data_IF_864248564142
#
_entry.id   IF_864248564142
#
_cell.length_a   1.000
_cell.length_b   1.000
_cell.length_c   1.000
_cell.angle_alpha   90.00
_cell.angle_beta   90.00
_cell.angle_gamma   90.00
#
_symmetry.space_group_name_H-M   'P 1'
#
loop_
_entity.id
_entity.type
_entity.pdbx_description
1 polymer ?
#
# COMPACT_ATOMS: atom_id res chain seq x y z
N UNK A 1 -11.03 -35.79 4.35
CA UNK A 1 -9.79 -36.10 3.81
C UNK A 1 -9.02 -34.62 4.33
N UNK A 2 -7.78 -35.49 4.09
CA UNK A 2 -6.59 -34.67 4.98
C UNK A 2 -5.96 -33.93 3.80
N UNK A 3 -6.03 -34.38 2.55
CA UNK A 3 -5.29 -33.68 1.11
C UNK A 3 -6.26 -32.57 0.31
N UNK A 4 -7.72 -33.03 1.03
CA UNK A 4 -8.69 -32.07 0.22
C UNK A 4 -8.74 -30.72 1.36
N UNK A 5 -8.70 -31.21 2.51
CA UNK A 5 -8.50 -30.22 3.52
C UNK A 5 -7.26 -29.18 3.69
N UNK A 6 -6.21 -29.83 3.39
CA UNK A 6 -4.81 -28.64 2.84
C UNK A 6 -5.43 -27.68 2.02
N UNK A 7 -5.96 -28.26 0.83
CA UNK A 7 -6.26 -27.51 -0.07
C UNK A 7 -7.02 -26.11 0.42
N UNK A 8 -7.88 -26.53 0.81
CA UNK A 8 -8.64 -24.99 1.63
C UNK A 8 -8.01 -24.09 2.56
N UNK A 9 -6.56 -24.63 3.06
CA UNK A 9 -5.88 -23.86 3.73
C UNK A 9 -4.99 -23.18 3.09
N UNK A 10 -4.87 -23.32 1.88
CA UNK A 10 -3.65 -22.79 1.18
C UNK A 10 -4.12 -21.09 1.03
N UNK A 11 -2.33 -20.43 1.46
CA UNK A 11 -2.37 -18.75 1.59
C UNK A 11 -2.87 -18.36 0.37
N UNK A 12 -3.05 -19.06 -1.05
CA UNK A 12 -3.79 -18.52 -2.16
C UNK A 12 -5.16 -18.27 -2.19
N UNK A 13 -6.17 -18.41 -1.13
CA UNK A 13 -7.23 -18.33 -0.67
C UNK A 13 -7.23 -17.32 0.59
N UNK A 14 -6.21 -17.19 1.21
CA UNK A 14 -6.11 -15.92 2.36
C UNK A 14 -5.64 -14.57 1.95
N UNK A 15 -6.47 -13.34 2.12
CA UNK A 15 -5.90 -12.23 2.15
C UNK A 15 -4.85 -11.66 2.98
N UNK A 16 -3.44 -11.54 2.37
CA UNK A 16 -2.57 -10.70 3.04
C UNK A 16 -2.20 -9.56 3.06
N UNK A 17 -1.86 -8.11 4.21
CA UNK A 17 -1.74 -7.26 4.02
C UNK A 17 -0.24 -7.15 4.08
N UNK A 18 0.18 -5.96 3.53
CA UNK A 18 1.54 -5.54 3.52
C UNK A 18 1.31 -3.68 4.17
N UNK A 19 2.15 -3.68 4.80
CA UNK A 19 1.81 -2.75 5.38
C UNK A 19 3.15 -1.47 5.60
N UNK A 20 2.57 -0.36 5.15
CA UNK A 20 4.01 0.67 5.08
C UNK A 20 3.31 1.86 6.06
N UNK A 21 3.89 2.68 6.42
CA UNK A 21 3.45 3.70 7.10
C UNK A 21 4.92 5.40 7.10
N UNK A 22 3.85 6.61 7.73
CA UNK A 22 5.05 7.41 7.29
C UNK A 22 4.01 7.88 8.40
N UNK A 23 5.18 8.40 9.90
CA UNK A 23 5.21 9.20 11.08
C UNK A 23 5.44 10.83 10.51
N UNK A 24 4.51 11.62 11.64
CA UNK A 24 4.44 12.72 11.71
C UNK A 24 3.28 13.39 10.40
N UNK A 25 3.45 14.84 10.27
CA UNK A 25 2.81 15.58 9.49
C UNK A 25 2.92 15.08 7.78
N UNK A 26 1.93 14.68 7.16
CA UNK A 26 1.73 14.73 5.68
C UNK A 26 2.04 15.86 5.05
N UNK A 27 2.98 15.94 4.75
CA UNK A 27 3.29 16.77 3.98
C UNK A 27 3.03 16.84 2.43
N UNK A 28 2.58 18.35 1.85
CA UNK A 28 2.36 18.51 0.72
C UNK A 28 3.60 18.05 -0.44
N UNK A 29 3.85 16.66 -0.38
CA UNK A 29 4.58 16.49 -0.70
C UNK A 29 5.46 16.70 -2.18
N UNK A 30 6.50 17.13 -2.47
CA UNK A 30 6.60 16.76 -3.80
C UNK A 30 7.07 15.25 -3.88
N UNK A 31 6.55 14.43 -4.72
CA UNK A 31 6.42 13.08 -5.27
C UNK A 31 7.74 12.91 -5.04
N UNK A 32 7.44 12.84 -3.93
CA UNK A 32 9.53 11.97 -2.98
C UNK A 32 8.71 10.96 -2.66
N UNK A 33 9.45 9.34 -2.79
CA UNK A 33 9.53 8.24 -1.67
C UNK A 33 8.89 9.01 0.14
N UNK A 34 8.04 8.33 0.43
CA UNK A 34 7.38 9.02 1.88
C UNK A 34 7.16 7.76 2.84
N UNK A 35 7.72 6.51 2.34
CA UNK A 35 7.73 5.88 3.31
C UNK A 35 9.10 5.10 4.17
N UNK A 36 8.90 5.47 5.45
CA UNK A 36 9.95 5.56 6.38
C UNK A 36 11.13 4.37 5.76
N UNK A 37 10.17 3.53 5.74
CA UNK A 37 11.11 2.24 5.04
C UNK A 37 10.16 1.33 4.17
N UNK A 38 11.32 0.57 3.32
CA UNK A 38 10.80 -0.28 2.22
C UNK A 38 10.45 -1.60 2.44
N UNK A 39 8.97 -1.95 1.67
CA UNK A 39 8.67 -3.23 2.30
C UNK A 39 9.40 -4.64 1.08
N UNK A 40 9.46 -5.39 1.61
CA UNK A 40 9.72 -6.53 0.44
C UNK A 40 8.43 -6.98 0.29
N UNK A 41 8.30 -7.82 -1.26
CA UNK A 41 6.85 -8.77 -1.36
C UNK A 41 7.56 -10.03 -0.51
N UNK A 42 6.52 -10.54 0.09
CA UNK A 42 7.49 -11.88 0.84
C UNK A 42 7.07 -12.89 -0.15
N UNK A 43 6.08 -13.21 -0.65
CA UNK A 43 5.76 -14.42 -1.71
C UNK A 43 5.31 -13.66 -3.03
N UNK A 44 5.08 -14.17 -4.28
CA UNK A 44 4.10 -13.86 -5.72
C UNK A 44 3.00 -14.16 -4.97
N UNK A 45 2.74 -12.82 -5.61
CA UNK A 45 1.56 -12.38 -5.06
C UNK A 45 0.53 -11.34 -6.39
N UNK A 46 -0.69 -11.30 -5.63
CA UNK A 46 -2.04 -10.51 -6.80
C UNK A 46 -2.29 -9.38 -5.87
N UNK A 47 -2.08 -8.32 -5.68
CA UNK A 47 -2.25 -7.43 -5.21
C UNK A 47 -4.09 -7.12 -5.52
N UNK A 48 -4.78 -6.65 -4.90
CA UNK A 48 -6.46 -6.72 -4.90
C UNK A 48 -6.84 -5.32 -4.59
N UNK A 49 -6.40 -4.89 -3.48
CA UNK A 49 -6.90 -3.63 -2.96
C UNK A 49 -5.80 -2.67 -2.09
N UNK A 50 -6.10 -1.51 -1.90
CA UNK A 50 -5.82 -1.02 -1.01
C UNK A 50 -6.84 0.12 0.10
N UNK A 51 -6.17 0.48 1.18
CA UNK A 51 -6.56 0.67 2.49
C UNK A 51 -5.94 1.86 3.03
N UNK A 52 -6.21 3.24 3.42
CA UNK A 52 -5.59 3.74 3.98
C UNK A 52 -6.10 4.59 5.81
N UNK A 53 -5.32 5.02 6.48
CA UNK A 53 -5.66 5.33 7.38
C UNK A 53 -4.61 6.81 7.97
N UNK A 54 -5.24 7.69 9.00
CA UNK A 54 -4.55 8.35 9.49
C UNK A 54 -5.21 9.15 11.30
N UNK A 55 -3.92 9.24 12.02
CA UNK A 55 -4.34 9.30 13.09
C UNK A 55 -5.03 10.91 13.52
N UNK A 56 -5.12 11.57 12.55
CA UNK A 56 -4.76 13.17 12.71
C UNK A 56 -5.36 13.32 11.23
N UNK A 57 -7.15 13.61 11.09
CA UNK A 57 -7.39 14.11 9.73
C UNK A 57 -6.85 14.74 8.66
N UNK A 58 -6.92 15.16 7.75
CA UNK A 58 -6.11 16.24 6.48
C UNK A 58 -7.68 17.04 6.41
N UNK A 59 -7.06 18.38 6.75
CA UNK A 59 -7.64 19.39 6.10
C UNK A 59 -8.33 19.44 4.67
N UNK A 60 -7.55 18.64 3.78
CA UNK A 60 -7.84 18.97 2.64
C UNK A 60 -7.11 17.09 2.05
N UNK A 61 -8.11 16.50 1.08
CA UNK A 61 -7.74 15.49 0.37
C UNK A 61 -6.17 15.32 0.27
N UNK A 62 -5.66 14.13 0.94
CA UNK A 62 -4.25 13.42 0.51
C UNK A 62 -4.33 12.28 -0.42
N UNK A 63 -3.99 12.24 -1.09
CA UNK A 63 -3.52 11.24 -2.23
C UNK A 63 -2.24 10.21 -2.15
N UNK A 64 -2.80 8.93 -1.84
CA UNK A 64 -1.05 8.19 -2.08
C UNK A 64 -1.05 7.54 -2.95
N UNK A 65 0.07 7.46 -3.90
CA UNK A 65 0.62 6.71 -4.63
C UNK A 65 1.18 5.44 -3.91
N UNK A 66 0.98 4.02 -4.77
CA UNK A 66 1.89 3.12 -4.62
C UNK A 66 2.84 2.79 -5.64
N UNK A 67 4.12 2.65 -5.09
CA UNK A 67 5.15 2.21 -6.36
C UNK A 67 5.88 1.17 -5.92
N UNK A 68 6.59 0.59 -7.04
CA UNK A 68 7.59 -0.93 -6.85
C UNK A 68 8.42 -0.41 -7.59
N UNK A 69 9.39 -1.39 -6.96
CA UNK A 69 10.71 -1.66 -7.94
C UNK A 69 11.23 -3.10 -8.08
N UNK A 70 11.51 -3.46 -9.20
CA UNK A 70 11.78 -4.70 -9.68
C UNK A 70 13.56 -5.13 -9.66
N UNK A 71 14.40 -4.08 -9.36
CA UNK A 71 15.76 -3.86 -9.57
C UNK A 71 16.17 -3.47 -7.92
N UNK A 72 15.85 -4.16 -7.33
CA UNK A 72 16.52 -4.20 -5.85
C UNK A 72 16.53 -2.71 -5.37
N UNK A 73 15.84 -1.67 -5.65
CA UNK A 73 15.35 -0.81 -5.13
C UNK A 73 16.18 0.88 -6.01
N UNK A 74 16.93 0.08 -7.09
CA UNK A 74 17.66 1.23 -7.88
C UNK A 74 16.64 2.36 -8.40
N UNK A 75 14.74 2.04 -8.87
CA UNK A 75 14.32 2.56 -9.32
C UNK A 75 12.73 2.11 -8.94
N UNK A 76 12.10 3.00 -8.71
CA UNK A 76 10.17 2.83 -8.24
C UNK A 76 9.57 3.59 -9.56
N UNK A 77 8.36 3.13 -9.90
CA UNK A 77 7.52 3.57 -10.74
C UNK A 77 6.42 3.33 -10.39
N UNK A 78 5.49 4.56 -10.09
CA UNK A 78 3.81 3.96 -10.27
C UNK A 78 3.22 2.54 -10.85
N UNK A 79 2.96 1.72 -9.32
CA UNK A 79 2.60 0.46 -9.82
C UNK A 79 1.06 0.14 -9.75
N UNK A 80 0.70 0.00 -8.72
CA UNK A 80 -0.72 -0.47 -7.73
C UNK A 80 -2.02 0.41 -8.37
N UNK A 81 -1.65 1.57 -8.35
CA UNK A 81 -2.93 3.02 -8.20
C UNK A 81 -2.44 3.85 -7.00
N UNK A 82 -3.80 4.39 -6.57
CA UNK A 82 -3.74 5.58 -5.87
C UNK A 82 -5.21 5.03 -4.06
N UNK A 83 -4.92 5.92 -3.45
CA UNK A 83 -5.67 5.89 -2.36
C UNK A 83 -5.70 7.07 -1.95
N UNK A 84 -6.77 7.36 -1.40
CA UNK A 84 -7.71 9.16 -1.24
C UNK A 84 -8.16 9.04 -0.27
N UNK A 85 -7.38 9.84 1.29
CA UNK A 85 -8.14 10.38 1.99
C UNK A 85 -9.10 11.00 2.25
N UNK A 86 -10.19 11.56 1.90
CA UNK A 86 -10.97 13.24 2.02
C UNK A 86 -10.68 13.81 3.23
N UNK A 87 -10.91 15.14 3.00
CA UNK A 87 -11.32 15.84 3.90
C UNK A 87 -11.81 15.94 5.05
N UNK A 88 -11.50 16.05 6.34
CA UNK A 88 -11.73 15.46 7.58
C UNK A 88 -12.09 14.01 7.48
N UNK A 89 -11.67 13.16 7.20
CA UNK A 89 -11.61 11.72 7.00
C UNK A 89 -10.33 11.03 8.20
N UNK A 90 -10.53 9.84 8.60
CA UNK A 90 -9.31 9.27 8.47
C UNK A 90 -9.41 7.93 7.84
N UNK A 91 -10.33 7.88 6.96
CA UNK A 91 -9.95 6.01 5.97
C UNK A 91 -10.50 6.16 4.47
N UNK A 92 -9.36 5.85 4.01
CA UNK A 92 -9.80 5.69 2.79
C UNK A 92 -9.48 4.23 2.19
N UNK A 93 -10.11 3.69 1.23
CA UNK A 93 -10.09 2.69 0.59
C UNK A 93 -10.14 2.41 -0.83
N UNK A 94 -9.14 1.81 -1.76
CA UNK A 94 -9.55 2.10 -3.26
C UNK A 94 -9.59 0.61 -3.23
N UNK A 95 -10.09 0.32 -4.96
CA UNK A 95 -9.96 -1.00 -5.57
C UNK A 95 -9.42 -0.93 -6.86
N UNK A 96 -8.00 -0.88 -7.34
CA UNK A 96 -7.37 -0.76 -8.27
C UNK A 96 -7.53 -2.16 -9.07
N UNK A 97 -7.16 -2.01 -10.59
CA UNK A 97 -6.73 -3.17 -11.26
C UNK A 97 -5.67 -3.76 -10.77
N UNK A 98 -5.87 -5.20 -10.32
CA UNK A 98 -5.21 -5.84 -9.93
C UNK A 98 -3.88 -5.90 -10.30
N UNK A 99 -2.89 -6.56 -9.61
CA UNK A 99 -1.52 -6.38 -9.69
C UNK A 99 -0.34 -7.53 -9.04
N UNK A 100 0.34 -8.21 -10.40
CA UNK A 100 0.95 -9.50 -9.99
C UNK A 100 2.39 -8.82 -9.45
N UNK A 101 2.80 -9.26 -8.62
CA UNK A 101 3.99 -8.88 -7.68
C UNK A 101 5.46 -9.73 -7.51
N UNK A 102 6.59 -10.12 -7.67
CA UNK A 102 6.80 -11.32 -7.41
C UNK A 102 7.99 -11.35 -5.99
N UNK A 103 8.70 -12.33 -5.28
CA UNK A 103 8.77 -12.27 -4.25
C UNK A 103 10.41 -11.81 -4.19
N UNK A 104 10.94 -10.49 -3.63
CA UNK A 104 11.54 -9.98 -3.59
C UNK A 104 11.64 -8.29 -4.28
N UNK A 105 10.50 -8.36 -4.45
CA UNK A 105 9.89 -6.74 -5.44
C UNK A 105 9.78 -6.09 -4.19
N UNK A 106 10.21 -4.34 -4.18
CA UNK A 106 10.56 -3.67 -3.14
C UNK A 106 8.72 -3.19 -3.85
N UNK A 107 8.06 -2.26 -2.20
CA UNK A 107 6.77 -1.61 -2.59
C UNK A 107 7.20 -0.31 -1.40
N UNK A 108 7.01 0.68 -1.98
CA UNK A 108 6.89 2.21 -0.73
C UNK A 108 5.68 3.06 -1.67
N UNK A 109 5.59 3.74 -0.73
CA UNK A 109 4.53 4.99 -1.22
C UNK A 109 4.92 6.38 -1.42
N UNK A 110 3.98 7.23 -2.38
CA UNK A 110 4.42 8.57 -2.27
C UNK A 110 3.12 9.34 -2.17
N UNK A 111 3.24 10.77 -1.50
CA UNK A 111 1.88 11.15 -1.34
C UNK A 111 2.35 12.37 -2.58
N UNK A 112 1.06 11.91 -3.42
CA UNK A 112 1.38 12.84 -4.79
C UNK A 112 -0.01 14.33 -4.71
N UNK A 113 -0.63 14.36 -3.31
CA UNK A 113 -1.45 15.96 -2.91
C UNK A 113 -1.34 15.24 -1.52
N UNK A 114 -0.71 16.08 -0.89
CA UNK A 114 -0.75 16.58 0.57
C UNK A 114 -1.73 17.11 1.30
N UNK A 115 -2.44 16.82 2.18
CA UNK A 115 -3.41 17.16 2.80
C UNK A 115 -3.61 17.71 4.14
N UNK A 116 -2.45 19.20 4.12
CA UNK A 116 -2.23 19.91 5.33
C UNK A 116 -2.35 19.13 6.46
N UNK A 117 -2.76 19.29 7.29
CA UNK A 117 -2.58 19.13 8.45
C UNK A 117 -2.47 17.34 9.22
N UNK A 118 -2.77 16.51 7.75
CA UNK A 118 -2.96 15.26 8.34
C UNK A 118 -1.66 14.51 9.13
N UNK A 119 -1.71 13.84 9.83
CA UNK A 119 -0.50 13.05 10.74
C UNK A 119 -0.49 11.78 10.87
N UNK A 120 0.61 10.75 10.49
CA UNK A 120 0.35 9.57 10.97
C UNK A 120 -0.09 8.25 10.11
N UNK A 121 -0.31 8.04 8.71
CA UNK A 121 -0.76 7.46 8.18
C UNK A 121 0.03 6.01 7.65
N UNK A 122 -0.91 4.99 7.66
CA UNK A 122 -0.39 3.92 7.41
C UNK A 122 -1.26 3.54 6.34
N UNK A 123 -0.22 2.79 5.65
CA UNK A 123 -1.01 2.28 3.26
C UNK A 123 -1.06 0.44 4.36
N UNK A 124 -2.21 0.13 3.74
CA UNK A 124 -2.28 -1.44 3.90
C UNK A 124 -2.52 -1.54 2.38
N UNK A 125 -1.69 -2.47 1.44
CA UNK A 125 -1.53 -3.14 0.10
C UNK A 125 -1.83 -4.53 0.26
N UNK A 126 -3.34 -4.75 0.22
CA UNK A 126 -4.24 -6.43 0.61
C UNK A 126 -4.25 -7.03 -1.05
N UNK A 127 -3.75 -8.16 -0.68
CA UNK A 127 -3.30 -9.12 -1.94
C UNK A 127 -3.42 -10.43 -1.52
N UNK A 128 -3.36 -11.34 -2.99
CA UNK A 128 -3.55 -12.80 -2.23
C UNK A 128 -2.38 -13.89 -2.98
N UNK A 129 -1.79 -14.94 -2.47
CA UNK A 129 -0.32 -15.56 -3.19
C UNK A 129 -1.06 -16.17 -4.48
N UNK A 130 0.09 -16.22 -5.57
CA UNK A 130 -0.37 -16.85 -6.18
C UNK A 130 0.46 -18.21 -6.45
#
# INVERSE_FOLDING_TARGET
>A
VAAAWKSLLVLEDVEHALVMGVAGTLASATAADQADFLIFVPFDMTLKRLKASVKVAPSSSTTFQIRRSTDSGGTFSNAFGTVVISSSAKVGVADPADLNVDEGDLLNFSITVGGGSGENAAIHVLGVQR
#
